data_IF_016914925985
#
_entry.id   IF_016914925985
#
_cell.length_a   1.000
_cell.length_b   1.000
_cell.length_c   1.000
_cell.angle_alpha   90.00
_cell.angle_beta   90.00
_cell.angle_gamma   90.00
#
_symmetry.space_group_name_H-M   'P 1'
#
loop_
_entity.id
_entity.type
_entity.pdbx_description
1 polymer ?
#
# COMPACT_ATOMS: atom_id res chain seq x y z
N UNK A 1 15.00 75.99 18.23
CA UNK A 1 13.51 74.75 17.84
C UNK A 1 13.73 74.07 18.34
N UNK A 2 13.52 73.06 18.95
CA UNK A 2 13.51 72.06 19.62
C UNK A 2 12.59 70.67 19.23
N UNK A 3 12.97 69.54 17.71
CA UNK A 3 11.75 68.38 17.21
C UNK A 3 11.58 67.79 18.19
N UNK A 4 10.21 68.00 18.61
CA UNK A 4 9.63 66.63 19.67
C UNK A 4 9.36 65.47 18.43
N UNK A 5 10.71 64.51 19.32
CA UNK A 5 10.20 63.42 18.54
C UNK A 5 8.99 62.36 18.74
N UNK A 6 8.01 62.11 17.52
CA UNK A 6 7.03 61.54 18.30
C UNK A 6 7.38 60.32 18.87
N UNK A 7 6.82 60.14 19.68
CA UNK A 7 7.02 58.89 20.35
C UNK A 7 5.87 57.63 20.14
N UNK A 8 6.35 56.30 19.04
CA UNK A 8 5.83 55.83 18.70
C UNK A 8 4.70 54.89 19.47
N UNK A 9 3.59 55.12 19.26
CA UNK A 9 2.84 54.23 20.18
C UNK A 9 2.98 52.76 20.14
N UNK A 10 3.37 52.11 21.01
CA UNK A 10 3.33 50.65 20.85
C UNK A 10 2.02 50.19 21.44
N UNK A 11 1.54 49.49 20.91
CA UNK A 11 0.38 48.46 20.83
C UNK A 11 0.54 47.82 21.95
N UNK A 12 0.43 47.88 23.11
CA UNK A 12 0.32 47.01 24.02
C UNK A 12 -0.99 46.07 24.36
N UNK A 13 -0.18 44.21 23.59
CA UNK A 13 -1.09 43.44 23.76
C UNK A 13 -1.77 42.86 25.37
N UNK A 14 -2.79 42.60 25.29
CA UNK A 14 -3.43 42.12 26.64
C UNK A 14 -2.00 40.86 27.83
N UNK A 15 -2.10 40.87 28.67
CA UNK A 15 -1.03 39.80 29.97
C UNK A 15 -1.45 38.82 29.35
N UNK A 16 -0.28 38.06 28.89
CA UNK A 16 -0.51 36.74 28.25
C UNK A 16 -0.48 35.95 26.63
N UNK A 17 -0.67 37.53 25.93
CA UNK A 17 -1.21 37.26 24.46
C UNK A 17 0.31 36.77 24.01
N UNK A 18 1.30 37.70 24.42
CA UNK A 18 2.80 36.97 23.75
C UNK A 18 3.44 38.52 23.46
N UNK A 19 4.33 38.47 22.39
CA UNK A 19 5.13 39.65 22.12
C UNK A 19 5.78 39.72 21.54
N UNK A 20 6.13 40.60 20.44
CA UNK A 20 6.60 40.68 19.54
C UNK A 20 7.59 41.85 19.17
N UNK A 21 9.17 41.03 19.16
CA UNK A 21 10.46 42.04 19.74
C UNK A 21 11.29 42.10 18.41
N UNK A 22 12.04 43.06 17.86
CA UNK A 22 12.62 43.57 16.64
C UNK A 22 13.83 43.31 17.42
N UNK A 23 14.99 42.30 17.16
CA UNK A 23 16.19 42.22 17.71
C UNK A 23 17.13 42.73 16.82
N UNK A 24 18.36 43.08 17.62
CA UNK A 24 19.20 44.07 16.70
C UNK A 24 20.02 42.92 15.58
N UNK A 25 20.97 43.90 15.20
CA UNK A 25 21.73 43.27 13.89
C UNK A 25 21.44 42.94 12.42
N UNK A 26 22.11 42.73 11.85
CA UNK A 26 21.86 42.47 10.14
C UNK A 26 21.03 41.17 9.96
N UNK A 27 19.95 40.40 10.61
CA UNK A 27 19.10 39.35 10.88
C UNK A 27 18.57 39.53 9.21
N UNK A 28 18.36 38.17 8.15
CA UNK A 28 17.20 38.39 7.71
C UNK A 28 15.83 37.80 8.33
N UNK A 29 15.51 37.36 9.32
CA UNK A 29 14.31 37.71 10.00
C UNK A 29 14.37 38.09 11.50
N UNK A 30 14.07 39.92 11.24
CA UNK A 30 14.77 40.14 12.35
C UNK A 30 13.18 40.12 13.96
N UNK A 31 12.18 40.20 13.18
CA UNK A 31 10.98 39.90 13.70
C UNK A 31 10.99 38.51 14.83
N UNK A 32 11.07 38.60 16.16
CA UNK A 32 10.90 37.31 17.22
C UNK A 32 9.47 37.26 17.43
N UNK A 33 8.56 36.56 17.64
CA UNK A 33 7.31 36.05 18.64
C UNK A 33 7.91 35.34 19.07
N UNK A 34 7.18 35.61 20.73
CA UNK A 34 7.23 34.67 21.92
C UNK A 34 5.55 34.67 22.46
N UNK A 35 5.65 33.70 22.97
CA UNK A 35 4.31 33.01 23.53
C UNK A 35 4.50 33.05 25.02
N UNK A 36 3.65 32.69 25.91
CA UNK A 36 3.43 32.05 27.09
C UNK A 36 2.74 30.80 27.10
N UNK A 37 3.26 29.73 27.27
CA UNK A 37 3.08 28.37 27.01
C UNK A 37 2.53 27.65 28.69
N UNK A 38 3.15 28.97 29.44
CA UNK A 38 2.35 27.89 30.83
C UNK A 38 2.79 28.82 31.92
N UNK A 39 3.39 28.24 33.51
CA UNK A 39 3.17 29.15 34.68
C UNK A 39 3.90 27.63 35.58
N UNK A 40 5.38 28.49 35.56
CA UNK A 40 6.18 27.56 36.75
C UNK A 40 6.63 28.68 37.68
N UNK A 41 6.43 27.77 39.16
CA UNK A 41 6.75 28.76 40.16
C UNK A 41 6.44 30.54 40.43
N UNK A 42 5.01 30.94 39.86
CA UNK A 42 4.56 32.04 39.48
C UNK A 42 5.18 32.92 38.53
N UNK A 43 6.39 32.36 37.71
CA UNK A 43 6.71 32.87 36.54
C UNK A 43 6.27 32.30 35.49
N UNK A 44 5.95 33.08 34.20
CA UNK A 44 5.45 32.86 32.93
C UNK A 44 6.93 31.87 32.31
N UNK A 45 6.07 30.96 31.32
CA UNK A 45 7.43 29.94 30.73
C UNK A 45 7.26 30.55 29.20
N UNK A 46 8.40 31.32 28.86
CA UNK A 46 7.70 32.00 27.20
C UNK A 46 8.26 30.80 26.39
N UNK A 47 8.28 30.68 25.23
CA UNK A 47 8.76 29.93 24.12
C UNK A 47 8.46 30.86 23.18
N UNK A 48 9.69 30.76 21.68
CA UNK A 48 9.58 31.54 20.63
C UNK A 48 8.33 30.72 19.95
N UNK A 49 7.66 31.53 19.12
CA UNK A 49 6.76 30.93 18.06
C UNK A 49 7.46 30.76 17.11
N UNK A 50 8.38 31.93 16.49
CA UNK A 50 9.49 32.24 15.27
C UNK A 50 10.05 33.02 15.42
N UNK A 51 10.44 33.45 13.99
CA UNK A 51 11.49 34.64 13.42
C UNK A 51 10.79 35.12 12.41
N UNK A 52 10.63 36.12 11.59
CA UNK A 52 9.75 36.92 10.60
C UNK A 52 10.64 37.98 10.27
N UNK A 53 10.21 38.00 8.87
CA UNK A 53 10.97 39.18 8.41
C UNK A 53 10.28 40.56 8.42
N UNK A 54 9.44 40.60 8.49
CA UNK A 54 7.95 41.61 8.91
C UNK A 54 7.37 41.51 10.40
N UNK A 55 7.00 43.01 10.75
CA UNK A 55 6.08 42.71 12.39
C UNK A 55 4.83 42.49 11.69
N UNK A 56 4.32 42.61 9.97
CA UNK A 56 3.38 42.26 9.79
C UNK A 56 3.14 40.73 10.10
N UNK A 57 3.92 39.97 9.04
CA UNK A 57 3.90 38.23 9.45
C UNK A 57 3.90 38.26 10.69
N UNK A 58 5.22 38.56 11.79
CA UNK A 58 4.75 38.20 13.52
C UNK A 58 3.69 38.31 13.75
N UNK A 59 3.08 39.53 13.35
CA UNK A 59 1.36 39.67 13.60
C UNK A 59 0.63 38.96 13.65
N UNK A 60 0.47 38.40 12.23
CA UNK A 60 -0.71 37.28 11.83
C UNK A 60 0.07 35.92 12.46
N UNK A 61 1.05 35.53 12.76
CA UNK A 61 1.55 34.76 13.10
C UNK A 61 1.39 34.54 14.92
N UNK A 62 1.38 35.64 15.31
CA UNK A 62 0.86 35.82 16.85
C UNK A 62 -0.72 35.48 16.57
N UNK A 63 -1.58 36.02 15.57
CA UNK A 63 -3.10 35.65 15.73
C UNK A 63 -3.79 34.46 15.34
N UNK A 64 -2.73 33.70 14.36
CA UNK A 64 -3.08 32.34 14.25
C UNK A 64 -2.48 31.45 15.44
N UNK A 65 -1.82 32.06 16.32
CA UNK A 65 -1.50 30.94 17.45
C UNK A 65 -2.87 31.16 18.23
N UNK A 66 -3.36 32.24 18.58
CA UNK A 66 -4.61 32.78 19.50
C UNK A 66 -5.69 32.13 19.05
N UNK A 67 -6.21 31.86 17.85
CA UNK A 67 -7.08 30.97 16.90
C UNK A 67 -7.21 29.79 17.02
N UNK A 68 -5.87 29.00 17.82
CA UNK A 68 -6.50 27.50 17.91
C UNK A 68 -5.79 26.93 17.74
N UNK A 69 -5.28 27.57 15.99
CA UNK A 69 -4.48 26.75 14.82
C UNK A 69 -3.11 26.31 15.19
N UNK A 70 -2.69 26.85 16.18
CA UNK A 70 -0.81 26.86 16.29
C UNK A 70 -0.67 26.13 17.56
N UNK A 71 -0.42 24.75 17.47
CA UNK A 71 0.53 23.63 19.01
C UNK A 71 2.23 23.87 18.38
N UNK A 72 2.70 24.62 19.45
CA UNK A 72 3.97 24.89 19.15
C UNK A 72 4.95 23.73 18.99
N UNK A 73 4.73 22.72 19.84
CA UNK A 73 5.48 21.75 20.45
C UNK A 73 5.19 20.53 18.58
N UNK A 74 4.13 20.49 18.64
CA UNK A 74 3.83 20.23 16.94
C UNK A 74 4.30 20.35 15.60
N UNK A 75 3.86 21.90 15.52
CA UNK A 75 4.71 22.65 14.76
C UNK A 75 6.06 22.55 13.77
N UNK A 76 6.71 22.52 15.07
CA UNK A 76 8.54 22.25 14.94
C UNK A 76 8.55 20.38 14.82
N UNK A 77 8.28 19.38 14.67
CA UNK A 77 7.89 18.34 14.43
C UNK A 77 8.84 17.94 12.60
N UNK A 78 9.83 17.60 13.02
CA UNK A 78 10.22 17.34 11.78
C UNK A 78 9.71 16.33 10.71
N UNK A 79 9.84 15.55 9.74
CA UNK A 79 9.13 14.77 8.98
C UNK A 79 9.64 13.06 9.34
N UNK A 80 10.69 13.07 9.96
CA UNK A 80 11.16 11.86 10.60
C UNK A 80 10.68 11.32 11.90
N UNK A 81 10.45 12.45 13.22
CA UNK A 81 9.79 12.25 13.86
C UNK A 81 8.40 11.87 14.14
N UNK A 82 7.84 12.65 12.95
CA UNK A 82 6.18 12.52 12.54
C UNK A 82 6.22 11.49 11.69
N UNK A 83 6.93 10.41 11.12
CA UNK A 83 7.03 9.14 10.85
C UNK A 83 6.97 8.03 11.94
N UNK A 84 7.76 8.63 12.58
CA UNK A 84 8.43 7.56 13.58
C UNK A 84 7.30 7.45 14.81
N UNK A 85 6.37 8.55 14.86
CA UNK A 85 5.13 8.52 15.38
C UNK A 85 3.73 7.74 15.08
N UNK A 86 3.71 7.87 13.62
CA UNK A 86 2.97 7.10 12.89
C UNK A 86 2.94 5.53 12.97
N UNK A 87 4.15 5.39 12.44
CA UNK A 87 4.54 4.03 12.42
C UNK A 87 4.32 3.07 13.50
N UNK A 88 4.55 3.62 14.76
CA UNK A 88 4.54 3.06 15.65
C UNK A 88 2.79 3.18 16.50
N UNK A 89 1.75 3.56 16.03
CA UNK A 89 1.04 3.73 15.62
C UNK A 89 -0.15 2.18 15.18
N UNK A 90 0.67 2.16 13.88
CA UNK A 90 0.12 1.08 12.59
C UNK A 90 0.33 -0.33 12.84
N UNK A 91 2.04 -0.06 13.49
CA UNK A 91 2.60 -1.26 13.51
C UNK A 91 1.98 -2.77 14.03
N UNK A 92 1.87 -2.49 15.23
CA UNK A 92 1.01 -3.86 15.34
C UNK A 92 -0.25 -4.46 14.86
N UNK A 93 -1.10 -3.50 13.97
CA UNK A 93 -1.69 -3.77 12.66
C UNK A 93 -1.72 -3.90 11.65
N UNK A 94 -0.72 -3.48 10.94
CA UNK A 94 -0.12 -3.44 9.51
C UNK A 94 0.70 -4.86 9.40
N UNK A 95 0.75 -5.14 8.12
CA UNK A 95 1.55 -6.40 8.02
C UNK A 95 2.84 -5.96 7.47
N UNK A 96 4.00 -7.24 7.86
CA UNK A 96 5.19 -6.73 7.41
C UNK A 96 5.35 -6.39 6.07
N UNK A 97 4.84 -6.76 4.91
CA UNK A 97 4.42 -5.96 3.73
C UNK A 97 4.32 -4.56 3.77
N UNK A 98 3.30 -4.31 4.37
CA UNK A 98 3.02 -2.87 4.62
C UNK A 98 3.92 -1.91 5.08
N UNK A 99 4.38 -2.56 6.28
CA UNK A 99 5.53 -2.16 7.15
C UNK A 99 7.26 -1.73 5.96
N UNK A 100 7.22 -2.59 5.27
CA UNK A 100 8.01 -2.34 4.09
C UNK A 100 8.05 -1.76 3.13
N UNK A 101 6.74 -1.67 2.44
CA UNK A 101 6.33 -0.34 2.14
C UNK A 101 6.71 1.19 2.00
N UNK A 102 6.34 1.07 3.78
CA UNK A 102 6.21 2.48 4.30
C UNK A 102 8.00 2.88 4.39
N UNK A 103 8.83 1.68 5.07
CA UNK A 103 10.25 1.98 5.01
C UNK A 103 10.98 2.29 3.75
N UNK A 104 10.62 1.45 2.85
CA UNK A 104 10.70 2.37 1.28
C UNK A 104 10.58 3.71 1.40
N UNK A 105 9.82 4.60 1.87
CA UNK A 105 10.01 5.82 1.63
C UNK A 105 10.94 6.35 2.53
N UNK A 106 10.74 5.71 4.31
CA UNK A 106 11.42 6.43 4.88
C UNK A 106 13.17 6.70 4.50
N UNK A 107 13.86 5.60 3.99
CA UNK A 107 15.32 5.27 3.77
C UNK A 107 16.04 6.21 2.43
N UNK A 108 14.51 6.85 1.79
CA UNK A 108 14.74 8.07 0.85
C UNK A 108 14.39 9.21 1.03
N UNK A 109 13.88 9.83 2.47
CA UNK A 109 13.29 11.21 2.94
C UNK A 109 15.14 11.69 2.69
N UNK A 110 16.07 11.43 2.91
CA UNK A 110 17.61 12.33 2.39
C UNK A 110 17.62 13.32 3.92
N UNK A 111 17.75 14.47 3.14
CA UNK A 111 17.58 15.77 3.90
C UNK A 111 16.43 16.27 4.53
N UNK A 112 15.33 16.04 4.17
CA UNK A 112 13.50 16.22 4.21
C UNK A 112 14.09 15.67 5.70
N UNK A 113 14.06 14.21 6.06
CA UNK A 113 14.19 13.59 7.46
C UNK A 113 14.29 14.56 8.58
N UNK A 114 15.25 15.63 8.95
CA UNK A 114 15.31 16.88 10.16
C UNK A 114 14.67 18.31 9.63
N UNK A 115 13.72 18.26 7.97
CA UNK A 115 12.95 19.24 8.39
C UNK A 115 11.59 19.32 8.63
N UNK A 116 11.28 20.62 9.65
CA UNK A 116 10.31 20.60 10.61
C UNK A 116 8.92 20.37 9.19
N UNK A 117 8.23 19.73 9.80
CA UNK A 117 6.87 19.22 8.32
C UNK A 117 6.25 20.43 7.60
N UNK A 118 5.72 21.40 8.68
CA UNK A 118 5.24 22.44 8.30
C UNK A 118 6.00 23.22 7.24
N UNK A 119 7.07 23.00 7.11
CA UNK A 119 8.45 23.84 5.92
C UNK A 119 8.09 23.00 4.84
N UNK A 120 7.53 21.97 4.57
CA UNK A 120 7.77 21.22 3.33
C UNK A 120 6.22 21.25 2.44
N UNK A 121 6.68 21.61 1.35
CA UNK A 121 5.66 22.03 1.21
C UNK A 121 5.67 21.33 -0.71
N UNK A 122 4.25 21.73 -1.76
CA UNK A 122 4.24 20.98 -2.90
C UNK A 122 5.59 20.95 -3.13
N UNK A 123 6.47 21.72 -4.26
CA UNK A 123 7.51 21.91 -4.73
C UNK A 123 8.62 21.33 -3.98
N UNK A 124 8.89 21.19 -2.98
CA UNK A 124 9.73 20.11 -1.78
C UNK A 124 9.60 18.75 -2.47
N UNK A 125 8.48 18.49 -2.08
CA UNK A 125 8.04 17.10 -2.19
C UNK A 125 7.99 16.68 -3.60
N UNK A 126 7.96 17.31 -4.71
CA UNK A 126 7.84 16.85 -6.45
C UNK A 126 9.39 16.96 -6.75
N UNK A 127 10.08 17.36 -5.97
CA UNK A 127 11.39 17.49 -6.46
C UNK A 127 11.91 16.50 -5.77
N UNK A 128 12.07 15.65 -4.42
CA UNK A 128 12.08 14.81 -3.69
C UNK A 128 11.84 13.89 -4.67
N UNK A 129 10.55 13.51 -5.12
CA UNK A 129 9.68 12.36 -5.48
C UNK A 129 10.37 12.40 -6.93
N UNK A 130 10.96 13.42 -8.01
CA UNK A 130 11.93 13.25 -8.88
C UNK A 130 13.23 12.82 -8.63
N UNK A 131 13.88 13.14 -7.43
CA UNK A 131 15.30 12.92 -7.28
C UNK A 131 15.30 11.11 -7.11
N UNK A 132 14.45 10.84 -6.79
CA UNK A 132 14.15 9.00 -6.57
C UNK A 132 14.16 8.50 -8.11
N UNK A 133 15.20 7.88 -8.33
CA UNK A 133 15.96 7.09 -9.89
C UNK A 133 16.01 6.03 -9.75
N UNK A 134 15.90 5.38 -8.45
CA UNK A 134 16.38 3.83 -8.70
C UNK A 134 15.22 2.83 -8.52
N UNK A 135 13.70 3.84 -8.77
CA UNK A 135 12.54 3.02 -8.33
C UNK A 135 11.64 3.24 -9.62
N UNK A 136 10.86 1.83 -10.18
CA UNK A 136 9.80 2.22 -11.01
C UNK A 136 8.50 2.72 -10.70
N UNK A 137 8.17 3.33 -11.67
CA UNK A 137 7.06 4.06 -11.68
C UNK A 137 5.76 3.10 -10.60
N UNK A 138 5.54 2.08 -11.18
CA UNK A 138 4.22 1.64 -9.77
C UNK A 138 5.33 1.53 -8.49
N UNK A 139 6.14 1.43 -8.02
CA UNK A 139 6.73 1.71 -6.26
C UNK A 139 7.03 3.01 -6.61
N UNK A 140 7.41 4.02 -6.77
CA UNK A 140 6.83 5.16 -6.84
C UNK A 140 5.59 5.71 -6.42
N UNK A 141 4.84 4.96 -6.88
CA UNK A 141 3.02 5.36 -6.26
C UNK A 141 3.10 4.85 -4.99
N UNK A 142 3.50 3.82 -4.39
CA UNK A 142 3.66 2.70 -3.38
C UNK A 142 4.25 4.13 -2.61
N UNK A 143 5.72 4.61 -3.05
CA UNK A 143 6.08 5.70 -1.93
C UNK A 143 5.11 6.90 -2.00
N UNK A 144 4.50 6.89 -2.97
CA UNK A 144 3.55 8.51 -2.87
C UNK A 144 2.56 8.48 -2.22
N UNK A 145 2.16 7.29 -1.82
CA UNK A 145 0.95 6.20 -1.22
C UNK A 145 0.92 6.60 0.52
N UNK A 146 2.42 5.93 0.43
CA UNK A 146 2.87 6.05 2.21
C UNK A 146 3.07 7.95 2.61
N UNK A 147 3.54 8.73 1.82
CA UNK A 147 3.54 10.15 1.83
C UNK A 147 1.85 10.50 2.09
N UNK A 148 0.97 10.31 1.25
CA UNK A 148 -0.14 10.81 1.61
C UNK A 148 -0.69 10.22 2.99
N UNK A 149 -0.57 8.81 3.18
CA UNK A 149 -1.28 8.53 4.50
C UNK A 149 -0.64 9.31 5.60
N UNK A 150 0.89 9.27 5.54
CA UNK A 150 1.46 10.54 6.35
C UNK A 150 1.40 11.83 6.78
N UNK A 151 1.09 12.39 5.34
CA UNK A 151 0.48 14.04 5.78
C UNK A 151 -1.26 13.85 5.98
N UNK A 152 -1.65 12.43 5.86
CA UNK A 152 -2.98 12.27 6.22
C UNK A 152 -3.30 12.35 7.99
N UNK A 153 -2.26 11.75 8.33
CA UNK A 153 -1.79 11.49 9.65
C UNK A 153 -1.34 13.11 10.63
N UNK A 154 -0.59 13.53 9.96
CA UNK A 154 -0.21 14.68 10.40
C UNK A 154 -1.18 16.02 10.15
N UNK A 155 -2.34 15.57 8.98
CA UNK A 155 -2.80 16.95 8.88
C UNK A 155 -4.51 16.94 10.27
N UNK A 156 -4.74 15.10 10.81
CA UNK A 156 -5.38 14.77 11.66
C UNK A 156 -5.34 14.99 13.09
N UNK A 157 -3.44 15.36 13.28
CA UNK A 157 -3.01 16.01 14.49
C UNK A 157 -2.57 17.25 14.79
N UNK A 158 -3.27 17.71 14.19
CA UNK A 158 -2.99 19.62 13.77
C UNK A 158 -1.28 19.69 13.51
N UNK A 159 -0.42 18.99 13.33
CA UNK A 159 1.15 19.04 12.71
C UNK A 159 0.86 19.90 11.61
N UNK A 160 0.25 19.78 10.63
CA UNK A 160 0.28 20.51 8.96
C UNK A 160 -0.95 20.99 8.92
N UNK A 161 -1.44 21.80 8.37
CA UNK A 161 -2.87 22.54 7.78
C UNK A 161 -3.40 21.79 6.36
N UNK A 162 -2.49 21.29 5.58
CA UNK A 162 -2.37 21.32 4.34
C UNK A 162 -1.84 19.62 3.58
N UNK A 163 -2.66 19.12 3.24
CA UNK A 163 -2.25 17.25 2.81
C UNK A 163 -1.40 17.80 1.36
N UNK A 164 0.07 17.94 1.09
CA UNK A 164 1.03 19.06 0.16
C UNK A 164 0.87 17.71 -0.60
N UNK A 165 1.15 16.14 -0.11
CA UNK A 165 1.31 15.10 -0.57
C UNK A 165 0.41 14.78 -1.69
N UNK A 166 -0.73 15.28 -1.63
CA UNK A 166 -1.43 15.31 -2.83
C UNK A 166 -1.07 15.53 -3.69
N UNK A 167 -0.39 16.32 -4.20
CA UNK A 167 0.14 17.04 -5.56
C UNK A 167 1.67 16.52 -5.77
N UNK A 168 1.83 15.43 -5.14
CA UNK A 168 2.83 14.59 -5.56
C UNK A 168 2.54 13.68 -6.72
N UNK A 169 3.09 14.21 -8.33
CA UNK A 169 3.15 13.51 -9.12
C UNK A 169 3.71 12.30 -9.60
N UNK A 170 3.42 11.47 -10.49
CA UNK A 170 4.25 10.16 -10.72
C UNK A 170 3.91 10.06 -12.47
N UNK A 171 4.84 9.65 -12.62
CA UNK A 171 4.85 9.48 -13.98
C UNK A 171 3.45 7.99 -14.08
N UNK A 172 2.96 8.45 -14.99
CA UNK A 172 1.85 7.50 -15.57
C UNK A 172 2.44 6.70 -16.78
N UNK A 173 3.75 5.51 -16.08
CA UNK A 173 3.53 4.84 -17.71
C UNK A 173 2.73 3.38 -17.54
N UNK A 174 1.92 3.22 -18.29
CA UNK A 174 0.90 1.97 -18.48
C UNK A 174 2.12 0.45 -18.33
N UNK A 175 1.47 0.16 -17.00
CA UNK A 175 2.31 -1.41 -16.68
C UNK A 175 1.77 -1.98 -17.90
N UNK A 176 2.68 -2.86 -18.75
CA UNK A 176 2.45 -3.74 -19.74
C UNK A 176 1.27 -4.68 -19.10
N UNK A 177 -0.10 -4.88 -19.64
CA UNK A 177 -1.34 -5.58 -19.27
C UNK A 177 -0.37 -7.13 -19.25
N UNK A 178 -0.30 -7.91 -18.14
CA UNK A 178 0.43 -8.97 -18.16
C UNK A 178 -0.92 -9.85 -19.10
N UNK A 179 0.13 -10.46 -19.87
CA UNK A 179 -0.24 -11.76 -21.24
C UNK A 179 -1.08 -12.81 -20.50
N UNK A 180 -2.18 -13.08 -21.43
CA UNK A 180 -2.72 -14.38 -20.58
C UNK A 180 -2.35 -15.79 -21.64
N UNK A 181 -2.23 -16.81 -21.25
CA UNK A 181 -1.58 -18.19 -21.44
C UNK A 181 -2.42 -18.10 -22.78
N UNK A 182 -1.71 -18.74 -24.41
CA UNK A 182 -2.47 -18.77 -25.29
C UNK A 182 -2.98 -20.29 -25.30
N UNK A 183 -3.94 -20.93 -25.94
CA UNK A 183 -4.10 -22.29 -26.69
C UNK A 183 -3.12 -23.22 -26.54
N UNK A 184 -1.79 -22.26 -27.21
CA UNK A 184 -1.00 -23.22 -27.95
C UNK A 184 -0.18 -23.78 -26.69
N UNK A 185 0.01 -22.69 -25.64
CA UNK A 185 1.05 -22.65 -24.62
C UNK A 185 0.31 -23.47 -23.63
N UNK A 186 -1.28 -23.29 -23.13
CA UNK A 186 -1.96 -24.06 -22.32
C UNK A 186 -1.64 -25.61 -22.62
N UNK A 187 -1.67 -26.18 -24.33
CA UNK A 187 -1.69 -27.29 -24.94
C UNK A 187 -0.19 -27.96 -24.36
N UNK A 188 0.73 -26.94 -25.06
CA UNK A 188 2.14 -27.39 -24.49
C UNK A 188 2.71 -28.24 -22.69
N UNK A 189 1.84 -27.08 -21.93
CA UNK A 189 1.48 -27.55 -20.56
C UNK A 189 1.04 -28.50 -20.17
N UNK A 190 0.09 -29.31 -20.89
CA UNK A 190 -0.77 -30.36 -20.55
C UNK A 190 0.22 -31.65 -21.50
N UNK A 191 0.98 -31.07 -22.47
CA UNK A 191 2.01 -32.09 -22.79
C UNK A 191 3.25 -32.13 -21.78
N UNK A 192 3.20 -31.45 -21.35
CA UNK A 192 4.83 -31.64 -20.08
C UNK A 192 3.70 -31.90 -18.74
N UNK A 193 2.68 -31.96 -18.82
CA UNK A 193 1.90 -32.39 -17.69
C UNK A 193 2.50 -33.32 -16.01
N UNK A 194 3.71 -34.10 -16.77
CA UNK A 194 4.46 -34.88 -15.55
C UNK A 194 5.48 -33.93 -15.34
N UNK A 195 5.92 -33.12 -15.63
CA UNK A 195 6.81 -31.71 -14.81
C UNK A 195 5.85 -31.08 -13.79
N UNK A 196 6.48 -30.85 -12.90
CA UNK A 196 6.26 -30.70 -11.51
C UNK A 196 5.49 -29.12 -11.29
N UNK A 197 6.76 -28.42 -12.48
CA UNK A 197 6.22 -26.53 -12.66
C UNK A 197 5.07 -26.51 -13.59
N UNK A 198 4.90 -27.38 -14.96
CA UNK A 198 3.87 -27.46 -15.38
C UNK A 198 2.29 -27.95 -14.84
N UNK A 199 3.00 -29.26 -13.76
CA UNK A 199 1.37 -29.66 -13.09
C UNK A 199 0.82 -28.71 -12.40
N UNK A 200 1.94 -27.48 -11.33
CA UNK A 200 1.13 -26.72 -10.25
C UNK A 200 0.83 -25.62 -11.18
N UNK A 201 1.19 -24.69 -12.25
CA UNK A 201 0.81 -24.38 -13.10
C UNK A 201 -0.70 -24.53 -13.90
N UNK A 202 -0.75 -25.26 -14.45
CA UNK A 202 -2.47 -26.13 -14.28
C UNK A 202 -3.17 -25.41 -13.39
N UNK A 203 -2.55 -26.42 -12.52
CA UNK A 203 -3.78 -26.34 -11.39
C UNK A 203 -3.94 -24.89 -10.70
N UNK A 204 -3.06 -23.98 -10.97
CA UNK A 204 -3.53 -22.19 -10.63
C UNK A 204 -4.10 -21.89 -11.92
N UNK A 205 -4.25 -22.40 -13.34
CA UNK A 205 -4.99 -21.83 -14.24
C UNK A 205 -6.55 -22.30 -14.51
N UNK A 206 -7.07 -23.77 -13.72
CA UNK A 206 -8.02 -23.66 -13.42
C UNK A 206 -9.02 -23.51 -12.38
N UNK A 207 -7.72 -23.19 -11.32
CA UNK A 207 -8.29 -22.65 -9.89
C UNK A 207 -8.80 -21.26 -10.05
N UNK A 208 -8.06 -20.40 -10.18
CA UNK A 208 -7.26 -19.16 -10.57
C UNK A 208 -6.94 -18.75 -9.13
N UNK A 209 -6.46 -19.83 -8.77
CA UNK A 209 -5.88 -19.15 -7.34
C UNK A 209 -4.06 -18.56 -7.22
N UNK A 210 -4.24 -17.42 -6.08
CA UNK A 210 -2.99 -17.19 -6.37
C UNK A 210 -1.91 -18.42 -5.74
N UNK A 211 -0.75 -17.97 -6.58
CA UNK A 211 0.64 -18.64 -6.06
C UNK A 211 0.89 -18.99 -4.38
N UNK A 212 0.75 -18.22 -3.81
CA UNK A 212 1.13 -17.96 -2.06
C UNK A 212 -0.57 -18.53 -1.78
N UNK A 213 -1.53 -18.64 -2.66
CA UNK A 213 -2.99 -19.49 -1.60
C UNK A 213 -2.66 -20.77 -2.13
N UNK A 214 -2.00 -21.74 -3.24
CA UNK A 214 -1.67 -22.57 -3.52
C UNK A 214 -1.03 -23.01 -2.49
N UNK A 215 0.48 -22.47 -2.36
CA UNK A 215 1.72 -22.78 -1.32
C UNK A 215 1.15 -22.89 -0.37
N UNK A 216 -0.32 -22.55 0.31
CA UNK A 216 -0.32 -22.92 1.45
C UNK A 216 -1.62 -23.99 1.63
N UNK A 217 -2.25 -24.12 0.44
CA UNK A 217 -3.37 -25.61 0.63
C UNK A 217 -2.66 -26.98 1.08
N UNK A 218 -3.44 -27.42 2.13
CA UNK A 218 -3.01 -28.36 2.47
C UNK A 218 -4.21 -29.60 2.41
N UNK A 219 -3.55 -31.05 2.52
CA UNK A 219 -5.32 -31.96 2.26
C UNK A 219 -6.07 -31.63 3.02
N UNK A 220 -6.14 -30.97 4.22
CA UNK A 220 -7.31 -30.82 5.11
C UNK A 220 -8.19 -30.21 4.59
N UNK A 221 -8.01 -29.54 3.58
CA UNK A 221 -8.89 -27.58 2.89
C UNK A 221 -9.55 -28.96 1.84
N UNK A 222 -8.88 -29.62 1.11
CA UNK A 222 -9.53 -30.55 0.06
C UNK A 222 -10.52 -31.26 -0.15
N UNK A 223 -11.54 -31.27 -0.30
CA UNK A 223 -12.98 -32.43 -0.90
C UNK A 223 -12.79 -32.95 -1.91
N UNK A 224 -11.90 -33.87 -2.12
CA UNK A 224 -11.97 -34.50 -3.27
C UNK A 224 -12.96 -35.40 -4.23
N UNK A 225 -13.81 -35.68 -3.37
CA UNK A 225 -15.14 -36.10 -3.67
C UNK A 225 -16.19 -35.27 -4.12
N UNK A 226 -16.18 -34.30 -3.49
CA UNK A 226 -16.75 -33.07 -4.09
C UNK A 226 -16.34 -32.03 -4.79
N UNK A 227 -15.15 -32.44 -4.98
CA UNK A 227 -14.31 -31.43 -5.87
C UNK A 227 -14.29 -30.00 -5.59
N UNK A 228 -13.91 -29.69 -4.63
CA UNK A 228 -13.54 -28.53 -3.78
C UNK A 228 -12.78 -27.91 -3.07
N UNK A 229 -11.97 -27.39 -2.93
CA UNK A 229 -10.61 -26.71 -1.83
C UNK A 229 -11.52 -25.42 -1.02
N UNK A 230 -10.94 -25.23 0.19
CA UNK A 230 -11.48 -24.46 1.31
C UNK A 230 -10.02 -23.28 1.13
N UNK A 231 -10.45 -22.26 0.99
CA UNK A 231 -9.17 -21.68 0.50
C UNK A 231 -8.78 -19.67 0.78
N UNK A 232 -7.79 -19.26 0.50
CA UNK A 232 -7.86 -17.56 0.26
C UNK A 232 -7.36 -16.85 1.57
N UNK A 233 -5.99 -16.00 1.42
CA UNK A 233 -5.70 -15.34 2.40
C UNK A 233 -5.43 -13.92 2.61
N UNK A 234 -5.69 -13.03 1.56
CA UNK A 234 -5.31 -11.94 1.37
C UNK A 234 -6.25 -10.78 1.13
N UNK A 235 -7.59 -11.11 1.19
CA UNK A 235 -8.87 -10.02 1.33
C UNK A 235 -9.82 -10.81 2.54
N UNK A 236 -10.77 -10.19 2.79
CA UNK A 236 -12.31 -10.88 3.39
C UNK A 236 -13.27 -11.26 2.34
N UNK A 237 -13.02 -11.18 1.28
CA UNK A 237 -13.93 -11.59 0.25
C UNK A 237 -13.40 -12.65 -0.14
N UNK A 238 -11.81 -13.02 0.24
CA UNK A 238 -10.91 -14.21 -0.34
C UNK A 238 -10.74 -15.22 0.54
N UNK A 239 -10.74 -14.60 2.19
CA UNK A 239 -11.08 -15.73 3.07
C UNK A 239 -11.94 -16.67 3.35
N UNK A 240 -11.36 -18.03 3.34
CA UNK A 240 -12.44 -18.82 3.29
C UNK A 240 -13.11 -19.23 2.38
N UNK A 241 -12.85 -19.17 1.09
CA UNK A 241 -13.45 -19.26 0.15
C UNK A 241 -13.98 -20.86 -0.57
N UNK A 242 -14.86 -20.81 -1.48
CA UNK A 242 -14.76 -22.38 -2.11
C UNK A 242 -14.13 -21.77 -3.90
N UNK A 243 -13.26 -23.33 -3.64
CA UNK A 243 -12.70 -22.80 -5.43
C UNK A 243 -12.92 -24.39 -5.63
N UNK A 244 -13.75 -24.28 -6.58
CA UNK A 244 -13.64 -25.97 -7.49
C UNK A 244 -12.56 -26.07 -8.14
N UNK A 245 -12.70 -27.61 -8.20
CA UNK A 245 -11.59 -28.49 -9.08
C UNK A 245 -12.12 -29.13 -10.27
N UNK A 246 -11.67 -28.41 -11.47
CA UNK A 246 -12.05 -29.16 -12.56
C UNK A 246 -11.27 -30.11 -13.05
N UNK A 247 -12.37 -31.17 -13.15
CA UNK A 247 -12.53 -32.61 -13.92
C UNK A 247 -10.90 -32.91 -14.22
N UNK A 248 -10.74 -31.85 -15.26
CA UNK A 248 -9.24 -32.42 -15.76
C UNK A 248 -8.00 -32.19 -14.70
N UNK A 249 -8.31 -31.49 -13.79
CA UNK A 249 -6.56 -31.44 -12.81
C UNK A 249 -6.97 -32.04 -11.71
N UNK A 250 -8.08 -32.53 -11.62
CA UNK A 250 -8.43 -34.09 -10.63
C UNK A 250 -7.49 -34.71 -10.58
N UNK A 251 -7.19 -35.38 -11.21
CA UNK A 251 -6.02 -36.40 -11.24
C UNK A 251 -4.66 -35.86 -11.13
N UNK A 252 -4.26 -34.31 -10.98
CA UNK A 252 -3.31 -33.66 -10.97
C UNK A 252 -2.79 -33.19 -9.37
N UNK A 253 -4.13 -33.19 -9.06
CA UNK A 253 -4.58 -32.59 -7.41
C UNK A 253 -4.07 -33.86 -6.40
N UNK A 254 -4.81 -35.30 -7.18
CA UNK A 254 -4.43 -36.34 -6.26
C UNK A 254 -3.19 -37.01 -6.42
N UNK A 255 -2.92 -36.45 -7.22
CA UNK A 255 -1.01 -37.28 -7.07
C UNK A 255 -0.33 -36.63 -6.76
N UNK A 256 -0.17 -34.83 -6.70
CA UNK A 256 0.53 -33.93 -5.62
C UNK A 256 0.08 -34.77 -4.15
N UNK A 257 -1.07 -34.81 -3.54
CA UNK A 257 -1.46 -34.91 -2.47
C UNK A 257 -1.12 -36.54 -1.91
N UNK A 258 -1.04 -37.50 -2.95
CA UNK A 258 -0.34 -38.74 -2.67
C UNK A 258 1.00 -38.72 -2.25
N UNK A 259 1.85 -37.42 -2.45
CA UNK A 259 3.29 -37.25 -1.97
C UNK A 259 3.64 -36.66 -1.06
N UNK A 260 2.38 -35.81 -0.52
CA UNK A 260 2.54 -34.59 0.72
C UNK A 260 1.24 -34.25 0.94
N UNK A 261 1.03 -34.15 2.07
CA UNK A 261 -0.14 -32.72 2.69
C UNK A 261 -0.19 -31.70 1.84
N UNK A 262 0.92 -30.98 1.38
CA UNK A 262 1.03 -29.67 0.69
C UNK A 262 0.40 -29.95 -0.61
N UNK A 263 -0.25 -29.16 -1.42
CA UNK A 263 -0.76 -29.16 -2.48
C UNK A 263 0.05 -28.95 -3.72
N UNK A 264 1.47 -27.95 -3.28
CA UNK A 264 2.49 -27.69 -3.89
C UNK A 264 3.51 -28.05 -3.17
N UNK A 265 4.10 -29.32 -3.66
CA UNK A 265 5.36 -30.03 -3.26
C UNK A 265 5.89 -30.27 -4.41
N UNK A 266 7.21 -30.70 -4.19
CA UNK A 266 8.51 -30.65 -4.90
C UNK A 266 8.36 -32.11 -5.09
N UNK A 267 9.44 -32.76 -5.76
CA UNK A 267 9.39 -34.72 -6.34
C UNK A 267 9.56 -35.14 -5.16
N UNK A 268 10.30 -34.59 -4.02
CA UNK A 268 10.38 -35.61 -2.76
C UNK A 268 9.51 -35.09 -2.23
N UNK A 269 8.04 -34.42 -2.15
CA UNK A 269 6.56 -34.41 -1.57
C UNK A 269 7.77 -32.74 -0.16
N UNK A 270 8.50 -32.43 -0.47
CA UNK A 270 8.76 -31.63 0.58
C UNK A 270 7.75 -29.95 0.16
N UNK A 271 7.25 -29.38 1.75
CA UNK A 271 7.13 -27.68 1.11
C UNK A 271 7.70 -27.07 0.21
N UNK A 272 7.11 -26.35 -1.18
CA UNK A 272 7.86 -25.07 -1.56
C UNK A 272 7.91 -24.01 -0.81
N UNK A 273 8.71 -23.41 -0.99
CA UNK A 273 8.84 -21.79 -0.91
C UNK A 273 8.52 -20.75 -1.75
N UNK A 274 7.83 -19.73 -1.51
CA UNK A 274 7.38 -18.64 -2.44
C UNK A 274 8.68 -18.23 -3.32
N UNK A 275 9.91 -18.00 -2.81
CA UNK A 275 11.19 -17.61 -3.34
C UNK A 275 11.07 -18.86 -4.63
N UNK A 276 11.18 -19.88 -3.99
CA UNK A 276 12.18 -21.27 -5.05
C UNK A 276 10.65 -21.40 -5.85
N UNK A 277 9.74 -21.54 -5.47
CA UNK A 277 8.30 -21.29 -6.70
C UNK A 277 8.45 -20.09 -7.59
N UNK A 278 8.77 -19.29 -7.36
CA UNK A 278 9.19 -18.10 -8.67
C UNK A 278 10.24 -18.51 -9.55
N UNK A 279 11.36 -18.88 -8.58
CA UNK A 279 12.29 -19.35 -9.18
C UNK A 279 12.02 -20.28 -10.55
N UNK A 280 11.60 -21.20 -9.97
CA UNK A 280 10.94 -22.65 -11.04
C UNK A 280 10.26 -22.09 -12.11
N UNK A 281 9.18 -21.55 -11.87
CA UNK A 281 8.26 -20.88 -12.70
C UNK A 281 9.25 -19.48 -13.74
N UNK A 282 9.92 -18.99 -13.31
CA UNK A 282 10.73 -17.90 -14.34
C UNK A 282 11.88 -18.99 -15.00
N UNK A 283 12.29 -20.22 -14.75
CA UNK A 283 13.43 -21.12 -14.89
C UNK A 283 12.69 -22.07 -16.04
N UNK A 284 11.18 -22.42 -15.84
CA UNK A 284 10.33 -23.07 -16.61
C UNK A 284 10.37 -22.04 -17.72
N UNK A 285 9.80 -20.79 -17.35
CA UNK A 285 9.03 -19.73 -18.85
C UNK A 285 10.33 -19.92 -19.58
N UNK A 286 11.32 -19.44 -19.19
CA UNK A 286 12.65 -19.19 -20.10
C UNK A 286 13.02 -20.52 -20.50
N UNK A 287 12.80 -22.07 -20.42
CA UNK A 287 12.97 -22.79 -20.79
C UNK A 287 12.44 -22.74 -22.36
N UNK A 288 10.79 -22.96 -21.98
CA UNK A 288 9.64 -23.01 -23.13
C UNK A 288 9.77 -21.32 -23.96
N UNK A 289 10.90 -20.36 -23.94
CA UNK A 289 11.05 -19.37 -24.64
C UNK A 289 9.41 -18.36 -23.94
N UNK A 290 8.85 -18.22 -22.98
CA UNK A 290 7.73 -17.43 -22.52
C UNK A 290 7.97 -16.72 -21.56
N UNK A 291 7.38 -15.68 -21.79
CA UNK A 291 7.55 -14.01 -20.93
C UNK A 291 6.45 -13.85 -19.96
N UNK A 292 5.72 -14.98 -19.31
CA UNK A 292 4.81 -15.16 -18.43
C UNK A 292 5.32 -14.85 -17.14
N UNK A 293 4.09 -14.49 -15.93
CA UNK A 293 4.30 -14.10 -14.77
C UNK A 293 3.23 -14.67 -13.77
N UNK A 294 3.53 -15.38 -12.58
CA UNK A 294 2.45 -16.70 -11.73
C UNK A 294 0.91 -15.77 -11.86
N UNK A 295 1.15 -14.34 -11.62
CA UNK A 295 -0.11 -13.63 -11.70
C UNK A 295 -1.03 -13.57 -13.14
N UNK A 296 -0.27 -14.25 -14.44
CA UNK A 296 -1.01 -14.33 -15.28
C UNK A 296 -1.37 -16.06 -15.49
N UNK A 297 -1.45 -16.51 -15.08
CA UNK A 297 -1.94 -17.94 -14.37
C UNK A 297 -3.64 -17.45 -14.57
N UNK A 298 -3.76 -16.55 -13.15
CA UNK A 298 -5.06 -16.44 -13.14
C UNK A 298 -6.15 -15.32 -13.68
N UNK A 299 -5.21 -14.38 -14.32
CA UNK A 299 -5.83 -14.07 -15.69
C UNK A 299 -6.43 -14.91 -16.75
N UNK A 300 -5.49 -16.10 -17.19
CA UNK A 300 -5.74 -17.00 -17.88
C UNK A 300 -6.79 -17.46 -17.46
N UNK A 301 -7.22 -17.93 -16.14
CA UNK A 301 -8.15 -18.61 -15.69
C UNK A 301 -9.56 -17.52 -15.86
N UNK A 302 -9.29 -16.44 -15.56
CA UNK A 302 -10.57 -15.69 -15.63
C UNK A 302 -11.12 -15.98 -16.93
N UNK A 303 -9.89 -15.18 -18.18
CA UNK A 303 -10.37 -15.70 -19.59
C UNK A 303 -11.24 -16.55 -19.98
N UNK A 304 -10.91 -17.76 -19.39
CA UNK A 304 -11.56 -18.80 -20.02
C UNK A 304 -12.99 -19.28 -18.95
N UNK A 305 -12.71 -19.13 -17.79
CA UNK A 305 -14.05 -19.27 -17.42
C UNK A 305 -15.16 -17.96 -17.93
N UNK A 306 -14.47 -16.97 -18.60
CA UNK A 306 -15.53 -15.80 -19.39
C UNK A 306 -15.76 -16.69 -20.71
N UNK A 307 -14.73 -16.75 -21.61
CA UNK A 307 -14.83 -17.56 -22.36
C UNK A 307 -15.65 -18.89 -22.89
N UNK A 308 -15.97 -19.24 -21.60
CA UNK A 308 -17.24 -20.74 -21.58
C UNK A 308 -18.24 -19.83 -21.22
N UNK A 309 -18.81 -18.58 -20.83
CA UNK A 309 -20.11 -18.33 -20.46
C UNK A 309 -21.02 -18.48 -19.23
N UNK A 310 -19.32 -18.40 -17.94
CA UNK A 310 -19.76 -18.16 -17.06
C UNK A 310 -20.04 -17.32 -16.36
N UNK A 311 -20.81 -16.62 -15.87
CA UNK A 311 -21.57 -15.20 -14.84
C UNK A 311 -20.06 -14.48 -14.48
N UNK A 312 -19.93 -13.37 -14.53
CA UNK A 312 -18.48 -12.85 -13.88
C UNK A 312 -19.23 -12.63 -12.02
N UNK A 313 -19.98 -12.92 -11.56
CA UNK A 313 -20.12 -12.87 -10.74
C UNK A 313 -20.01 -14.18 -9.79
N UNK A 314 -20.36 -15.55 -10.66
CA UNK A 314 -19.86 -16.56 -10.06
C UNK A 314 -18.02 -16.61 -10.77
N UNK A 315 -17.29 -16.16 -11.64
CA UNK A 315 -16.24 -15.77 -11.66
C UNK A 315 -15.36 -14.97 -10.14
N UNK A 316 -16.27 -14.14 -9.95
CA UNK A 316 -15.55 -13.33 -8.52
C UNK A 316 -15.44 -14.14 -7.57
N UNK A 317 -16.65 -14.87 -7.51
CA UNK A 317 -16.72 -16.16 -6.03
C UNK A 317 -15.45 -16.73 -6.18
N UNK A 318 -15.60 -17.43 -7.22
CA UNK A 318 -14.71 -18.25 -7.34
C UNK A 318 -12.95 -18.21 -7.06
N UNK A 319 -13.00 -16.67 -7.75
CA UNK A 319 -11.25 -16.33 -7.96
C UNK A 319 -10.93 -14.98 -6.33
N UNK A 320 -12.24 -15.32 -6.03
CA UNK A 320 -12.43 -13.98 -4.68
C UNK A 320 -11.93 -12.77 -5.30
N UNK A 321 -12.88 -12.24 -5.90
CA UNK A 321 -12.37 -10.44 -6.40
C UNK A 321 -13.60 -10.02 -5.03
N UNK A 322 -13.34 -9.07 -4.85
CA UNK A 322 -14.05 -7.78 -3.70
C UNK A 322 -15.27 -7.08 -4.73
N UNK A 323 -16.16 -7.77 -4.58
CA UNK A 323 -17.24 -6.68 -5.41
C UNK A 323 -17.48 -5.52 -4.76
N UNK A 324 -17.77 -4.28 -5.73
CA UNK A 324 -17.79 -2.97 -5.19
C UNK A 324 -18.98 -2.48 -4.51
N UNK A 325 -19.84 -3.95 -3.36
CA UNK A 325 -21.02 -3.60 -3.14
C UNK A 325 -21.33 -4.70 -1.98
N UNK A 326 -21.76 -4.15 -1.08
CA UNK A 326 -22.20 -5.22 0.12
C UNK A 326 -23.23 -5.72 0.23
N UNK A 327 -24.43 -5.66 -0.80
CA UNK A 327 -25.28 -5.93 -1.44
C UNK A 327 -25.23 -7.52 -2.72
N UNK A 328 -23.83 -7.00 -2.87
CA UNK A 328 -23.49 -8.73 -3.77
C UNK A 328 -22.94 -9.75 -2.65
N UNK A 329 -22.24 -9.46 -1.77
CA UNK A 329 -21.55 -10.26 -0.49
C UNK A 329 -22.71 -11.25 -0.22
N UNK A 330 -24.00 -10.34 0.06
CA UNK A 330 -24.85 -11.17 1.05
C UNK A 330 -25.84 -12.05 0.40
N UNK A 331 -26.39 -11.63 -0.96
CA UNK A 331 -26.99 -12.19 -1.69
C UNK A 331 -26.53 -13.87 -3.06
N UNK A 332 -25.55 -13.78 -3.31
CA UNK A 332 -24.97 -14.69 -3.93
C UNK A 332 -24.27 -15.40 -3.30
N UNK A 333 -25.02 -16.54 -2.69
CA UNK A 333 -24.00 -17.79 -2.22
C UNK A 333 -24.39 -18.49 -3.33
N UNK A 334 -23.71 -19.52 -4.04
CA UNK A 334 -22.84 -20.35 -4.18
C UNK A 334 -22.82 -21.60 -3.74
N UNK A 335 -23.34 -22.49 -3.79
CA UNK A 335 -23.28 -23.98 -3.05
C UNK A 335 -21.80 -24.11 -3.80
N UNK A 336 -20.61 -25.63 -3.38
CA UNK A 336 -19.36 -25.83 -4.03
C UNK A 336 -20.42 -26.84 -4.91
N UNK A 337 -21.32 -27.29 -5.15
CA UNK A 337 -21.53 -28.39 -6.36
C UNK A 337 -21.84 -27.39 -7.69
N UNK A 338 -23.22 -26.15 -7.42
CA UNK A 338 -22.91 -24.74 -8.45
C UNK A 338 -21.52 -24.42 -9.24
N UNK A 339 -20.56 -24.28 -8.01
CA UNK A 339 -19.16 -23.76 -8.32
C UNK A 339 -18.59 -25.03 -9.41
N UNK A 340 -18.42 -25.92 -9.11
CA UNK A 340 -17.90 -27.27 -9.68
C UNK A 340 -18.46 -27.30 -10.81
N UNK A 341 -19.99 -27.73 -11.32
CA UNK A 341 -20.90 -27.65 -12.55
C UNK A 341 -20.46 -25.91 -13.59
N UNK A 342 -20.02 -25.10 -12.66
CA UNK A 342 -19.96 -23.91 -13.57
C UNK A 342 -18.12 -24.23 -13.70
N UNK A 343 -17.34 -24.55 -13.06
CA UNK A 343 -15.80 -24.47 -13.87
C UNK A 343 -15.64 -25.74 -14.91
N UNK A 344 -16.47 -26.33 -14.82
CA UNK A 344 -16.86 -27.71 -15.82
C UNK A 344 -17.03 -27.45 -16.84
N UNK A 345 -17.32 -26.19 -17.20
CA UNK A 345 -17.99 -26.01 -18.35
C UNK A 345 -16.93 -25.35 -19.02
N UNK A 346 -15.56 -25.14 -18.40
CA UNK A 346 -14.26 -24.50 -19.40
C UNK A 346 -13.98 -26.01 -19.74
N UNK A 347 -14.28 -25.53 -21.28
CA UNK A 347 -13.62 -26.50 -22.36
C UNK A 347 -12.12 -25.67 -23.23
N UNK A 348 -11.05 -26.60 -22.82
CA UNK A 348 -10.04 -25.82 -23.86
C UNK A 348 -10.02 -27.14 -24.86
N UNK A 349 -10.20 -26.70 -25.96
CA UNK A 349 -9.86 -27.88 -27.25
C UNK A 349 -8.98 -27.96 -27.38
N UNK A 350 -8.60 -28.57 -27.39
CA UNK A 350 -7.11 -29.51 -27.62
C UNK A 350 -6.69 -29.85 -29.49
#
# INVERSE_FOLDING_TARGET
MATKRSKKQHFRHQNGFGSITKLGGNRRKPYAVRVTTGWKDGRQVRKYLGFYVSEAEALIALAEYHKGGYNLEMSNLTLGEVYDRWISRIESKASKNVLNSHNMAKVRFGGMENVPMVNLKADHLQDWMDSITDLGPGTKRKVKSTMLQLWKYALKNDIVSTNYAEHIEVESKSEPVGEIFTEKEIKTLWANSDDITAKWILILMYTGMRIGELLKMTADNIHLEEQYMIGGSKTDAGRNRVIPIHDKILPLVKEQLSRSKYLMNDINGKEYYYDKALTDFKEYMAHLGWEHLPHDTRKTAVSLMHGAGIPIETIRIIVGHSGKGVTEQVYLRKTPKELVEAINKVEIKY
#
